data_IF_396452366252
#
_entry.id   IF_396452366252
#
_cell.length_a   1.000
_cell.length_b   1.000
_cell.length_c   1.000
_cell.angle_alpha   90.00
_cell.angle_beta   90.00
_cell.angle_gamma   90.00
#
_symmetry.space_group_name_H-M   'P 1'
#
loop_
_entity.id
_entity.type
_entity.pdbx_description
1 polymer ?
#
# COMPACT_ATOMS: atom_id res chain seq x y z
N UNK A 1 -2.71 -2.30 -0.06
CA UNK A 1 -1.39 -2.07 0.42
C UNK A 1 -0.84 -0.74 0.58
N UNK A 2 0.41 -0.17 1.52
CA UNK A 2 0.52 1.34 2.08
C UNK A 2 0.90 2.23 1.11
N UNK A 3 0.67 3.39 0.69
CA UNK A 3 1.41 4.47 -0.21
C UNK A 3 2.50 5.34 0.50
N UNK A 4 3.22 5.27 0.37
CA UNK A 4 4.17 6.34 0.67
C UNK A 4 3.42 7.80 0.89
N UNK A 5 4.31 8.04 2.58
CA UNK A 5 3.14 9.80 2.43
C UNK A 5 4.58 10.40 2.95
N UNK A 6 4.65 11.48 2.77
CA UNK A 6 6.19 12.44 2.80
C UNK A 6 5.19 13.78 3.72
N UNK A 7 6.52 14.53 4.16
CA UNK A 7 6.12 15.65 5.16
C UNK A 7 6.74 17.20 3.95
N UNK A 8 7.50 16.69 2.65
CA UNK A 8 8.46 17.30 2.03
C UNK A 8 7.74 16.89 0.93
N UNK A 9 7.68 18.51 -0.29
CA UNK A 9 6.95 18.52 -1.82
C UNK A 9 8.04 17.33 -2.40
N UNK A 10 6.69 16.39 -3.10
CA UNK A 10 7.65 15.38 -4.43
C UNK A 10 8.05 15.81 -4.99
N UNK A 11 9.12 15.13 -5.85
CA UNK A 11 9.58 15.14 -6.96
C UNK A 11 9.57 13.94 -8.13
N UNK A 12 8.02 14.54 -8.28
CA UNK A 12 7.63 13.26 -9.21
C UNK A 12 8.07 12.94 -10.83
N UNK A 13 8.42 14.44 -11.42
CA UNK A 13 8.79 14.57 -12.76
C UNK A 13 10.75 13.83 -12.71
N UNK A 14 10.44 12.48 -13.03
CA UNK A 14 12.10 11.47 -12.55
C UNK A 14 13.18 11.99 -13.69
N UNK A 15 12.93 13.06 -14.45
CA UNK A 15 13.26 12.91 -15.78
C UNK A 15 13.63 14.72 -16.64
N UNK A 16 13.15 15.41 -15.61
CA UNK A 16 13.37 17.12 -15.39
C UNK A 16 14.07 17.81 -14.37
N UNK A 17 14.84 18.51 -14.40
CA UNK A 17 15.09 19.57 -13.73
C UNK A 17 14.88 20.41 -13.03
N UNK A 18 13.70 21.04 -13.64
CA UNK A 18 12.47 21.90 -12.81
C UNK A 18 11.52 21.14 -13.34
N UNK A 19 10.51 21.08 -12.24
CA UNK A 19 8.98 20.12 -12.47
C UNK A 19 8.32 21.14 -12.49
N UNK A 20 7.24 21.98 -13.19
CA UNK A 20 6.29 22.97 -13.14
C UNK A 20 5.35 22.45 -11.94
N UNK A 21 4.79 23.08 -11.11
CA UNK A 21 3.88 22.33 -10.25
C UNK A 21 2.89 21.64 -10.88
N UNK A 22 2.52 21.82 -11.78
CA UNK A 22 1.06 21.54 -12.79
C UNK A 22 1.45 19.87 -12.90
N UNK A 23 2.92 19.57 -13.75
CA UNK A 23 3.51 18.75 -13.95
C UNK A 23 3.30 17.61 -12.47
N UNK A 24 4.09 17.98 -11.97
CA UNK A 24 3.74 17.52 -10.26
C UNK A 24 2.73 16.81 -9.79
N UNK A 25 1.81 17.44 -10.08
CA UNK A 25 0.30 17.66 -9.63
C UNK A 25 -0.66 16.17 -10.18
N UNK A 26 -0.25 16.34 -11.73
CA UNK A 26 -0.38 15.30 -12.37
C UNK A 26 -0.43 13.70 -11.92
N UNK A 27 1.05 13.58 -11.73
CA UNK A 27 1.97 12.48 -11.58
C UNK A 27 1.34 12.13 -10.64
N UNK A 28 1.17 12.99 -9.17
CA UNK A 28 0.33 12.75 -7.79
C UNK A 28 -1.05 12.34 -8.27
N UNK A 29 -1.56 12.94 -8.85
CA UNK A 29 -3.23 12.45 -9.45
C UNK A 29 -2.96 10.98 -10.66
N UNK A 30 -2.42 10.39 -10.99
CA UNK A 30 -2.07 9.20 -11.66
C UNK A 30 -1.89 8.36 -10.67
N UNK A 31 -0.76 8.65 -9.64
CA UNK A 31 -0.10 7.67 -8.92
C UNK A 31 -1.31 7.03 -7.74
N UNK A 32 -2.26 8.11 -7.20
CA UNK A 32 -3.47 8.31 -6.48
C UNK A 32 -4.28 7.45 -7.44
N UNK A 33 -4.67 8.23 -8.56
CA UNK A 33 -6.03 6.80 -9.31
C UNK A 33 -5.25 5.14 -9.34
N UNK A 34 -3.78 5.08 -9.59
CA UNK A 34 -3.54 3.30 -9.53
C UNK A 34 -3.59 3.16 -8.66
N UNK A 35 -3.21 3.75 -7.37
CA UNK A 35 -3.39 3.30 -5.84
C UNK A 35 -4.90 2.78 -5.37
N UNK A 36 -5.68 4.01 -6.31
CA UNK A 36 -7.42 3.60 -5.62
C UNK A 36 -8.06 2.67 -6.46
N UNK A 37 -7.59 2.47 -7.71
CA UNK A 37 -8.20 1.25 -8.98
C UNK A 37 -7.23 -0.21 -8.13
N UNK A 38 -5.99 -0.53 -7.56
CA UNK A 38 -5.16 -1.41 -7.08
C UNK A 38 -6.06 -1.88 -5.66
N UNK A 39 -6.65 -1.00 -5.09
CA UNK A 39 -7.66 -1.32 -3.97
C UNK A 39 -8.94 -1.37 -4.26
N UNK A 40 -9.69 -1.42 -4.87
CA UNK A 40 -10.63 -1.93 -5.77
C UNK A 40 -10.95 -3.19 -5.99
N UNK A 41 -9.42 -3.74 -6.99
CA UNK A 41 -9.44 -4.99 -7.55
C UNK A 41 -8.99 -5.71 -5.95
N UNK A 42 -8.06 -5.24 -5.17
CA UNK A 42 -7.85 -5.91 -3.96
C UNK A 42 -9.39 -6.29 -3.12
N UNK A 43 -10.39 -5.24 -3.11
CA UNK A 43 -11.49 -5.37 -2.04
C UNK A 43 -12.30 -6.55 -3.42
N UNK A 44 -12.23 -6.56 -4.54
CA UNK A 44 -12.82 -7.80 -5.26
C UNK A 44 -12.77 -8.81 -4.97
N UNK A 45 -11.24 -9.00 -5.36
CA UNK A 45 -10.24 -10.51 -4.78
C UNK A 45 -10.91 -10.85 -3.71
N UNK A 46 -10.97 -10.11 -2.57
CA UNK A 46 -11.08 -10.30 -1.32
C UNK A 46 -12.71 -11.49 -0.91
N UNK A 47 -13.42 -10.78 -2.02
CA UNK A 47 -15.04 -11.19 -1.72
C UNK A 47 -14.59 -12.36 -2.52
N UNK A 48 -13.72 -12.65 -3.28
CA UNK A 48 -14.43 -14.00 -3.97
C UNK A 48 -13.39 -15.14 -3.55
N UNK A 49 -12.52 -15.25 -2.48
CA UNK A 49 -12.18 -15.81 -1.30
C UNK A 49 -13.64 -16.02 -0.34
N UNK A 50 -14.31 -15.90 -0.53
CA UNK A 50 -15.45 -16.55 0.65
C UNK A 50 -15.76 -17.79 0.16
N UNK A 51 -15.72 -18.90 1.53
CA UNK A 51 -16.27 -20.34 0.88
C UNK A 51 -17.63 -20.42 -0.10
N UNK A 52 -17.98 -19.34 -0.01
CA UNK A 52 -19.83 -19.57 -1.06
C UNK A 52 -18.85 -19.32 -2.60
N UNK A 53 -17.94 -18.43 -2.95
CA UNK A 53 -16.92 -18.29 -4.40
C UNK A 53 -16.30 -19.14 -4.32
N UNK A 54 -15.81 -20.42 -3.85
CA UNK A 54 -14.90 -21.03 -3.99
C UNK A 54 -14.39 -21.04 -5.34
N UNK A 55 -15.24 -21.85 -6.15
CA UNK A 55 -14.98 -21.90 -7.23
C UNK A 55 -14.65 -21.01 -8.56
N UNK A 56 -14.58 -19.75 -7.73
CA UNK A 56 -13.78 -18.16 -7.98
C UNK A 56 -12.43 -18.03 -7.59
N UNK A 57 -12.01 -18.89 -7.04
CA UNK A 57 -10.76 -18.61 -6.63
C UNK A 57 -9.93 -18.18 -6.61
N UNK A 58 -9.60 -19.26 -8.22
CA UNK A 58 -8.22 -18.56 -9.06
C UNK A 58 -8.63 -17.24 -9.92
N UNK A 59 -9.51 -16.76 -10.31
CA UNK A 59 -10.30 -15.19 -10.31
C UNK A 59 -10.04 -14.39 -9.33
N UNK A 60 -9.90 -14.93 -7.72
CA UNK A 60 -9.67 -14.04 -6.69
C UNK A 60 -8.01 -13.81 -7.19
N UNK A 61 -7.35 -15.00 -6.88
CA UNK A 61 -5.68 -15.02 -6.96
C UNK A 61 -5.69 -14.04 -8.09
N UNK A 62 -6.34 -13.86 -9.26
CA UNK A 62 -5.92 -13.66 -10.61
C UNK A 62 -5.70 -11.47 -10.61
N UNK A 63 -7.09 -11.23 -9.55
CA UNK A 63 -7.65 -9.85 -9.21
C UNK A 63 -6.14 -9.72 -8.04
N UNK A 64 -5.75 -10.27 -7.07
CA UNK A 64 -5.08 -10.08 -5.95
C UNK A 64 -3.34 -9.70 -6.95
N UNK A 65 -2.92 -11.01 -7.86
CA UNK A 65 -1.78 -10.62 -8.77
C UNK A 65 -2.29 -8.97 -9.36
N UNK A 66 -3.03 -8.97 -10.47
CA UNK A 66 -3.44 -7.45 -11.18
C UNK A 66 -3.00 -6.19 -9.93
N UNK A 67 -4.02 -6.28 -8.98
CA UNK A 67 -3.85 -5.19 -7.83
C UNK A 67 -2.25 -4.98 -7.49
N UNK A 68 -1.70 -5.95 -7.39
CA UNK A 68 -0.68 -6.00 -6.73
C UNK A 68 0.12 -5.07 -7.63
N UNK A 69 0.49 -5.91 -8.97
CA UNK A 69 0.89 -4.67 -10.31
C UNK A 69 0.65 -3.35 -10.50
N UNK A 70 -1.06 -2.46 -10.06
CA UNK A 70 -0.94 -1.86 -9.67
C UNK A 70 -0.35 -0.60 -8.75
N UNK A 71 -0.31 -1.57 -7.34
CA UNK A 71 0.41 -0.91 -5.98
C UNK A 71 2.45 -0.59 -6.86
N UNK A 72 2.63 -2.02 -7.57
CA UNK A 72 4.20 -2.13 -7.62
C UNK A 72 4.59 -0.78 -8.91
N UNK A 73 4.08 -0.40 -9.50
CA UNK A 73 3.60 0.69 -10.29
C UNK A 73 3.96 1.93 -9.20
N UNK A 74 3.03 2.31 -8.51
CA UNK A 74 3.06 3.54 -7.45
C UNK A 74 4.07 3.36 -6.65
N UNK A 75 4.73 1.92 -5.95
CA UNK A 75 5.74 1.81 -4.96
C UNK A 75 7.13 1.75 -5.48
N UNK A 76 7.08 1.51 -6.56
CA UNK A 76 7.92 1.91 -7.69
C UNK A 76 8.88 3.23 -7.64
N UNK A 77 7.36 3.77 -8.66
CA UNK A 77 7.61 5.37 -8.54
C UNK A 77 7.98 6.31 -7.24
N UNK A 78 7.43 5.62 -6.31
CA UNK A 78 7.98 6.32 -4.63
C UNK A 78 9.20 6.24 -4.30
N UNK A 79 9.88 4.72 -4.74
CA UNK A 79 11.01 4.51 -4.14
C UNK A 79 11.97 4.99 -4.91
N UNK A 80 11.57 5.17 -6.54
CA UNK A 80 12.54 6.22 -7.76
C UNK A 80 12.36 7.76 -6.99
N UNK A 81 11.39 7.81 -6.85
CA UNK A 81 11.66 9.73 -6.00
C UNK A 81 12.50 9.82 -4.78
N UNK A 82 11.98 9.34 -3.83
CA UNK A 82 13.37 8.87 -2.83
C UNK A 82 14.80 8.58 -2.89
N UNK A 83 15.17 7.76 -4.06
CA UNK A 83 16.12 7.71 -4.40
C UNK A 83 16.86 8.87 -5.22
N UNK A 84 16.16 9.42 -6.16
CA UNK A 84 16.65 10.67 -6.52
C UNK A 84 16.88 11.67 -5.35
N UNK A 85 16.06 11.99 -4.74
CA UNK A 85 15.88 12.89 -3.59
C UNK A 85 17.47 12.26 -2.76
N UNK A 86 18.09 11.14 -2.38
CA UNK A 86 18.66 11.19 -1.58
C UNK A 86 19.87 11.21 -2.39
N UNK A 87 20.32 10.72 -3.94
CA UNK A 87 21.18 11.18 -4.72
C UNK A 87 21.45 12.49 -4.80
N UNK A 88 20.26 13.20 -5.26
CA UNK A 88 20.72 14.86 -5.02
C UNK A 88 21.07 15.71 -3.84
N UNK A 89 21.14 15.14 -2.94
CA UNK A 89 21.20 15.76 -1.28
C UNK A 89 23.08 15.44 -1.12
N UNK A 90 23.31 16.24 -0.46
CA UNK A 90 24.62 16.24 0.07
C UNK A 90 24.73 15.89 1.62
N UNK A 91 23.93 16.41 2.12
CA UNK A 91 23.81 15.56 3.80
C UNK A 91 22.57 14.91 3.90
N UNK A 92 22.34 13.45 4.31
CA UNK A 92 21.52 12.15 4.27
C UNK A 92 21.31 12.83 6.19
N UNK A 93 19.95 13.01 6.11
CA UNK A 93 19.50 13.27 7.29
C UNK A 93 18.67 11.88 7.61
N UNK A 94 18.63 11.81 9.37
CA UNK A 94 17.58 10.78 9.52
C UNK A 94 16.17 10.37 8.86
N UNK A 95 15.45 11.41 8.67
CA UNK A 95 14.28 11.78 8.02
C UNK A 95 14.34 10.91 6.61
N UNK A 96 15.77 11.42 6.13
CA UNK A 96 15.68 10.78 4.84
C UNK A 96 16.02 9.25 5.05
N UNK A 97 16.53 8.79 5.61
CA UNK A 97 17.08 7.51 6.15
C UNK A 97 15.26 6.36 6.25
N UNK A 98 15.00 7.33 6.92
CA UNK A 98 13.43 7.11 7.33
C UNK A 98 12.42 6.81 5.93
N UNK A 99 12.34 7.89 4.98
CA UNK A 99 11.46 7.69 3.86
C UNK A 99 12.21 6.50 2.90
N UNK A 100 13.39 6.49 2.69
CA UNK A 100 14.04 5.32 1.79
C UNK A 100 14.14 4.23 2.77
N UNK A 101 13.40 3.56 4.02
CA UNK A 101 13.65 2.34 4.28
C UNK A 101 11.59 2.04 4.06
N UNK A 102 10.86 3.57 4.47
CA UNK A 102 9.58 2.84 4.45
C UNK A 102 8.91 2.56 2.98
N UNK A 103 9.68 3.25 1.98
CA UNK A 103 9.37 3.35 0.42
C UNK A 103 10.11 1.94 0.36
N UNK A 104 11.46 1.17 0.35
CA UNK A 104 11.45 0.16 0.01
C UNK A 104 11.25 -0.78 0.81
N UNK A 105 10.50 -0.70 2.24
CA UNK A 105 9.69 -1.69 2.67
C UNK A 105 8.01 -2.01 2.02
N UNK A 106 7.92 -0.69 1.55
CA UNK A 106 6.78 -1.28 0.74
C UNK A 106 7.01 -1.86 -1.17
N UNK A 107 7.96 -1.22 -1.48
CA UNK A 107 8.01 -2.00 -2.59
C UNK A 107 8.41 -3.55 -2.32
N UNK A 108 9.39 -3.92 -1.41
CA UNK A 108 9.82 -5.21 -1.38
C UNK A 108 8.60 -6.28 -0.95
N UNK A 109 7.75 -5.55 0.12
CA UNK A 109 6.14 -5.64 0.66
C UNK A 109 5.34 -6.60 -1.00
N UNK A 110 4.93 -5.06 -1.84
CA UNK A 110 4.47 -5.29 -2.90
C UNK A 110 4.89 -6.41 -3.87
N UNK A 111 6.12 -6.69 -4.34
CA UNK A 111 6.81 -7.73 -4.57
C UNK A 111 6.59 -9.01 -4.42
N UNK A 112 6.59 -9.28 -2.91
CA UNK A 112 6.03 -10.91 -2.52
C UNK A 112 4.62 -10.43 -2.30
N UNK A 113 3.86 -9.74 -2.42
CA UNK A 113 2.18 -9.96 -2.91
C UNK A 113 1.93 -10.17 -3.96
N UNK A 114 2.78 -9.40 -5.02
CA UNK A 114 2.75 -10.15 -6.37
C UNK A 114 2.66 -11.34 -6.93
N UNK A 115 4.18 -12.01 -6.44
CA UNK A 115 4.69 -13.25 -6.42
C UNK A 115 4.11 -14.18 -5.56
N UNK A 116 4.04 -14.12 -4.61
CA UNK A 116 2.48 -14.70 -3.64
C UNK A 116 1.51 -15.39 -4.06
N UNK A 117 0.51 -13.79 -4.86
CA UNK A 117 -0.56 -14.04 -5.33
C UNK A 117 -0.49 -14.83 -6.81
N UNK A 118 0.59 -15.67 -7.01
CA UNK A 118 0.79 -16.51 -8.29
C UNK A 118 0.83 -18.08 -7.90
N UNK A 119 1.71 -18.03 -6.80
CA UNK A 119 1.58 -19.16 -5.47
C UNK A 119 -0.17 -19.86 -5.22
N UNK A 120 -0.84 -18.96 -4.91
CA UNK A 120 -2.02 -19.55 -4.75
C UNK A 120 -2.97 -19.60 -5.73
N UNK A 121 -2.63 -19.93 -7.02
CA UNK A 121 -3.33 -20.63 -8.29
C UNK A 121 -3.30 -21.66 -8.34
N UNK A 122 -4.22 -22.77 -8.31
CA UNK A 122 -4.71 -24.21 -8.18
C UNK A 122 -3.67 -24.90 -8.61
N UNK A 123 -3.24 -24.29 -10.70
CA UNK A 123 -2.79 -25.11 -11.13
C UNK A 123 -0.93 -24.83 -10.71
N UNK A 124 -1.01 -23.49 -9.68
CA UNK A 124 0.86 -23.34 -9.14
C UNK A 124 0.89 -24.38 -8.01
N UNK A 125 -0.21 -24.29 -7.22
CA UNK A 125 -0.56 -24.76 -5.71
C UNK A 125 0.41 -24.55 -4.95
N UNK A 126 1.45 -23.60 -5.00
CA UNK A 126 2.64 -23.31 -3.93
C UNK A 126 1.93 -22.86 -3.06
N UNK A 127 0.85 -23.05 -1.96
CA UNK A 127 0.09 -22.32 -1.37
C UNK A 127 0.67 -21.66 0.20
N UNK A 128 1.80 -22.75 0.33
CA UNK A 128 2.41 -22.43 1.65
C UNK A 128 3.80 -21.43 1.83
N UNK A 129 4.07 -21.73 0.49
CA UNK A 129 5.18 -20.73 0.03
C UNK A 129 4.56 -19.32 -0.09
N UNK A 130 3.39 -19.52 -0.69
CA UNK A 130 2.75 -17.98 -1.13
C UNK A 130 2.08 -17.31 0.69
N UNK A 131 2.00 -18.45 1.40
CA UNK A 131 1.64 -17.65 2.73
C UNK A 131 2.53 -17.05 2.95
N UNK A 132 3.92 -17.49 3.25
CA UNK A 132 4.94 -16.83 3.33
C UNK A 132 5.71 -15.44 2.86
N UNK A 133 4.95 -15.46 1.33
CA UNK A 133 5.45 -14.04 0.66
C UNK A 133 4.06 -13.01 1.39
N UNK A 134 2.85 -13.28 1.75
CA UNK A 134 1.65 -12.50 2.09
C UNK A 134 2.39 -12.13 3.63
N UNK A 135 2.83 -13.01 4.65
CA UNK A 135 3.35 -12.69 5.57
C UNK A 135 4.57 -11.66 5.97
N UNK A 136 5.42 -12.26 5.63
CA UNK A 136 6.76 -11.84 5.21
C UNK A 136 6.23 -10.02 4.49
N UNK A 137 5.76 -9.93 3.30
CA UNK A 137 5.27 -8.95 2.53
C UNK A 137 4.50 -7.91 3.51
N UNK A 138 3.54 -8.67 4.63
CA UNK A 138 2.97 -7.99 5.59
C UNK A 138 3.46 -7.57 6.48
N UNK A 139 4.21 -7.91 7.08
CA UNK A 139 5.21 -7.41 8.04
C UNK A 139 6.20 -6.08 7.26
N UNK A 140 6.27 -6.05 6.01
CA UNK A 140 7.00 -5.45 5.48
C UNK A 140 6.29 -3.89 5.66
N UNK A 141 5.37 -4.08 5.31
CA UNK A 141 3.75 -2.75 5.49
C UNK A 141 3.94 -2.46 6.69
N UNK A 142 3.87 -3.05 7.75
CA UNK A 142 3.82 -2.41 8.78
C UNK A 142 5.17 -2.00 9.21
N UNK A 143 6.07 -2.52 9.17
CA UNK A 143 7.66 -1.88 9.02
C UNK A 143 6.94 -0.55 8.96
N UNK A 144 7.06 -0.27 7.36
CA UNK A 144 7.19 1.29 6.35
C UNK A 144 6.41 1.96 6.95
N UNK A 145 5.00 1.55 7.35
CA UNK A 145 3.71 2.49 7.74
C UNK A 145 4.09 2.64 9.42
N UNK A 146 4.84 2.08 9.97
CA UNK A 146 4.96 1.88 11.78
C UNK A 146 6.44 3.70 11.07
N UNK A 147 7.42 3.61 10.36
CA UNK A 147 8.13 3.90 10.16
C UNK A 147 7.72 5.76 9.10
N UNK A 148 7.01 5.51 8.75
CA UNK A 148 6.27 6.71 8.44
C UNK A 148 5.46 7.36 9.38
N UNK A 149 4.87 6.47 10.13
CA UNK A 149 3.99 7.24 11.79
C UNK A 149 4.81 8.34 12.27
N UNK A 150 6.55 7.69 12.69
CA UNK A 150 7.41 8.72 13.43
C UNK A 150 7.78 10.10 12.67
N UNK A 151 7.30 10.11 10.90
CA UNK A 151 7.28 11.55 10.43
C UNK A 151 6.21 12.24 10.59
N UNK A 152 4.57 11.50 11.16
CA UNK A 152 3.71 12.84 11.47
C UNK A 152 3.43 13.80 12.23
N UNK A 153 4.79 13.91 13.18
CA UNK A 153 4.95 14.85 14.46
C UNK A 153 5.49 16.51 13.73
N UNK A 154 5.78 16.27 12.16
CA UNK A 154 6.30 17.24 11.46
C UNK A 154 5.04 18.01 10.63
N UNK A 155 4.04 17.63 10.47
CA UNK A 155 3.02 17.66 9.87
C UNK A 155 2.76 19.37 10.03
N UNK A 156 2.57 20.40 9.54
CA UNK A 156 2.50 22.05 9.44
C UNK A 156 0.92 22.26 10.03
N UNK A 157 0.44 21.45 9.81
CA UNK A 157 -0.94 22.17 10.72
C UNK A 157 -2.04 20.86 10.33
N UNK A 158 -3.17 21.30 12.08
CA UNK A 158 -3.69 20.16 12.59
C UNK A 158 -4.55 19.15 11.07
N UNK A 159 -5.08 19.38 10.77
CA UNK A 159 -6.00 19.00 9.33
C UNK A 159 -4.84 18.40 8.58
N UNK A 160 -3.19 18.31 8.48
CA UNK A 160 -2.38 17.32 7.83
C UNK A 160 -2.19 16.32 8.63
N UNK A 161 -1.86 16.68 9.78
CA UNK A 161 -1.61 15.87 10.86
C UNK A 161 -2.55 14.75 11.21
N UNK A 162 -3.95 15.25 11.51
CA UNK A 162 -4.77 14.36 11.54
C UNK A 162 -5.03 13.03 10.08
N UNK A 163 -5.51 13.39 8.53
CA UNK A 163 -5.30 12.96 7.67
C UNK A 163 -3.62 11.84 7.44
N UNK A 164 -2.75 12.25 8.08
CA UNK A 164 -1.67 11.58 8.36
C UNK A 164 -2.01 10.45 9.03
N UNK A 165 -2.61 10.79 10.38
CA UNK A 165 -2.77 9.89 11.20
C UNK A 165 -3.57 8.82 10.93
N UNK A 166 -5.46 9.19 10.12
CA UNK A 166 -5.58 8.60 9.54
C UNK A 166 -5.20 7.31 8.58
N UNK A 167 -4.66 7.72 7.52
CA UNK A 167 -3.59 7.16 6.38
C UNK A 167 -2.95 6.23 7.00
N UNK A 168 -2.07 6.28 8.20
CA UNK A 168 -1.43 5.80 8.88
C UNK A 168 -2.22 4.48 9.97
N UNK A 169 -3.05 4.62 10.70
CA UNK A 169 -3.94 3.40 10.60
C UNK A 169 -4.29 2.76 10.67
N UNK A 170 -4.98 3.60 9.30
CA UNK A 170 -5.42 2.37 8.06
C UNK A 170 -4.81 1.43 7.61
N UNK A 171 -3.31 2.13 7.53
CA UNK A 171 -2.64 0.89 6.74
C UNK A 171 -1.93 0.42 8.04
N UNK A 172 -1.38 0.38 8.63
CA UNK A 172 -1.02 -0.66 9.69
C UNK A 172 -1.90 -1.51 10.13
N UNK A 173 -3.06 -0.94 10.72
CA UNK A 173 -4.13 -1.78 11.02
C UNK A 173 -4.73 -2.71 9.82
N UNK A 174 -4.21 -2.59 8.24
CA UNK A 174 -4.90 -3.15 6.90
C UNK A 174 -3.44 -4.43 7.03
N UNK A 175 -2.16 -4.29 6.92
CA UNK A 175 -1.32 -4.97 6.96
C UNK A 175 -1.57 -5.67 8.08
N UNK A 176 -1.40 -5.24 9.74
CA UNK A 176 -1.77 -6.39 10.58
C UNK A 176 -3.10 -7.34 10.32
N UNK A 177 -4.28 -7.24 9.47
CA UNK A 177 -4.63 -8.40 9.35
C UNK A 177 -4.73 -9.07 8.15
N UNK A 178 -3.83 -8.67 7.23
CA UNK A 178 -3.41 -9.10 6.61
C UNK A 178 -2.48 -10.16 6.57
N UNK A 179 -1.16 -10.24 7.77
CA UNK A 179 -0.27 -10.79 8.68
C UNK A 179 -1.76 -12.15 8.92
N UNK A 180 -2.23 -11.86 9.75
CA UNK A 180 -2.97 -12.51 10.49
C UNK A 180 -3.59 -13.58 9.62
N UNK A 181 -4.54 -13.05 8.56
CA UNK A 181 -5.01 -13.84 7.29
C UNK A 181 -4.11 -14.98 7.30
N UNK A 182 -3.16 -14.16 6.82
CA UNK A 182 -2.02 -15.28 6.05
C UNK A 182 -1.97 -16.19 6.80
N UNK A 183 -1.28 -16.31 8.38
CA UNK A 183 -0.57 -17.28 8.66
C UNK A 183 -1.24 -18.44 9.17
N UNK A 184 -2.41 -19.07 8.95
CA UNK A 184 -2.73 -20.02 9.08
C UNK A 184 -2.80 -20.88 7.68
N UNK A 185 -2.76 -20.27 6.82
CA UNK A 185 -2.36 -21.15 5.69
C UNK A 185 -1.39 -22.10 5.36
N UNK A 186 -0.60 -21.75 7.45
CA UNK A 186 0.87 -22.42 7.37
C UNK A 186 0.63 -23.59 7.96
N UNK A 187 -0.86 -23.71 8.61
CA UNK A 187 -1.10 -24.57 9.53
C UNK A 187 -1.66 -26.09 8.55
N UNK A 188 -1.97 -27.48 9.34
CA UNK A 188 -2.23 -28.33 9.01
C UNK A 188 -3.63 -28.38 9.36
N UNK A 189 -4.55 -28.26 9.40
CA UNK A 189 -5.76 -28.74 9.51
C UNK A 189 -6.88 -29.95 9.15
N UNK A 190 -7.29 -31.30 10.00
CA UNK A 190 -7.46 -32.31 9.44
C UNK A 190 -8.74 -32.31 9.38
N UNK A 191 -9.53 -31.66 10.23
CA UNK A 191 -11.20 -31.68 10.39
C UNK A 191 -11.79 -30.81 9.32
N UNK A 192 -12.96 -30.86 8.12
CA UNK A 192 -13.41 -30.00 7.16
C UNK A 192 -14.38 -29.10 7.81
N UNK A 193 -15.03 -29.25 9.12
CA UNK A 193 -15.90 -28.30 9.54
C UNK A 193 -15.02 -26.98 9.75
N UNK A 194 -14.24 -27.31 10.57
CA UNK A 194 -13.12 -26.50 10.81
C UNK A 194 -12.97 -25.63 9.48
N UNK A 195 -12.20 -26.21 8.31
CA UNK A 195 -11.89 -25.22 7.27
C UNK A 195 -12.51 -24.57 6.41
N UNK A 196 -14.04 -24.59 6.57
CA UNK A 196 -15.18 -23.70 6.32
C UNK A 196 -14.85 -22.40 7.41
N UNK A 197 -15.23 -22.41 8.44
CA UNK A 197 -15.28 -21.21 9.10
C UNK A 197 -13.89 -20.47 9.34
N UNK A 198 -12.65 -21.25 9.12
CA UNK A 198 -11.53 -20.95 9.44
C UNK A 198 -11.45 -19.92 8.09
N UNK A 199 -11.65 -20.34 6.68
CA UNK A 199 -11.80 -19.78 5.24
C UNK A 199 -12.27 -18.65 5.61
N UNK A 200 -13.36 -18.47 5.69
CA UNK A 200 -14.59 -17.71 5.49
C UNK A 200 -14.19 -16.34 7.13
N UNK A 201 -13.56 -16.61 8.12
CA UNK A 201 -12.28 -16.01 8.83
C UNK A 201 -11.48 -15.00 8.43
N UNK A 202 -10.44 -15.55 7.39
CA UNK A 202 -9.66 -15.13 6.89
C UNK A 202 -10.03 -14.39 5.97
N UNK A 203 -11.14 -14.70 4.87
CA UNK A 203 -11.56 -13.96 4.06
C UNK A 203 -11.98 -12.50 4.06
N UNK A 204 -12.91 -12.48 5.26
CA UNK A 204 -12.90 -11.29 5.94
C UNK A 204 -12.32 -10.42 6.51
N UNK A 205 -10.78 -10.81 7.27
CA UNK A 205 -9.67 -10.41 7.50
C UNK A 205 -9.11 -9.40 5.92
N UNK A 206 -8.83 -10.12 5.17
CA UNK A 206 -8.43 -9.70 3.75
C UNK A 206 -9.19 -8.67 3.57
N UNK A 207 -10.54 -8.91 3.84
CA UNK A 207 -11.81 -8.07 3.06
C UNK A 207 -11.48 -6.84 4.13
N UNK A 208 -11.80 -6.56 5.10
CA UNK A 208 -11.29 -5.35 6.33
C UNK A 208 -10.48 -4.80 5.55
N UNK A 209 -9.26 -5.96 6.02
CA UNK A 209 -7.86 -4.74 5.24
C UNK A 209 -7.58 -4.25 4.37
N UNK A 210 -8.10 -4.70 3.12
CA UNK A 210 -8.05 -4.10 1.62
C UNK A 210 -9.18 -2.47 1.72
N UNK A 211 -10.05 -2.83 2.40
CA UNK A 211 -11.08 -1.61 2.47
C UNK A 211 -10.22 -0.50 3.28
N UNK A 212 -9.50 -0.85 4.46
CA UNK A 212 -8.61 -0.15 5.28
C UNK A 212 -7.13 0.59 4.53
N UNK A 213 -6.80 -0.73 3.38
CA UNK A 213 -5.95 0.48 2.56
C UNK A 213 -6.39 1.02 1.61
N UNK A 214 -7.75 0.69 1.05
CA UNK A 214 -8.39 2.09 0.19
C UNK A 214 -8.60 3.08 0.92
N UNK A 215 -9.09 3.18 1.99
CA UNK A 215 -9.03 4.11 2.89
C UNK A 215 -8.34 5.41 3.32
N UNK A 216 -7.40 4.72 3.05
CA UNK A 216 -6.13 5.13 3.73
C UNK A 216 -5.51 5.84 2.20
N UNK A 217 -5.71 5.56 1.52
CA UNK A 217 -5.15 5.99 -0.09
C UNK A 217 -5.95 7.33 -0.38
N UNK A 218 -7.76 7.31 -0.04
CA UNK A 218 -8.15 8.07 -0.10
C UNK A 218 -8.04 9.26 0.86
N UNK A 219 -7.52 9.14 2.19
CA UNK A 219 -7.45 10.41 3.34
C UNK A 219 -6.04 10.43 2.87
N UNK A 220 -4.90 9.78 1.92
CA UNK A 220 -3.36 10.25 1.59
C UNK A 220 -3.56 11.39 0.24
N UNK A 221 -4.45 11.04 -0.67
CA UNK A 221 -5.16 11.95 -1.63
C UNK A 221 -5.51 12.83 -1.42
N UNK A 222 -6.65 12.89 0.03
CA UNK A 222 -7.49 13.91 0.35
C UNK A 222 -6.19 15.49 0.91
N UNK A 223 -5.70 14.66 1.53
CA UNK A 223 -4.61 15.61 2.53
C UNK A 223 -3.63 15.90 1.45
N UNK A 224 -3.15 15.48 0.24
CA UNK A 224 -2.59 16.43 -1.25
C UNK A 224 -3.04 17.23 -1.66
N UNK A 225 -4.76 16.72 -2.07
CA UNK A 225 -5.66 17.94 -2.63
C UNK A 225 -5.79 19.09 -2.09
N UNK A 226 -5.75 19.33 -0.42
CA UNK A 226 -6.07 20.45 0.52
C UNK A 226 -4.41 21.04 0.35
N UNK A 227 -3.62 20.19 0.78
CA UNK A 227 -1.87 21.38 0.73
C UNK A 227 -2.19 22.10 -0.69
N UNK A 228 -2.66 21.36 -2.36
CA UNK A 228 -2.47 21.95 -3.60
C UNK A 228 -3.54 23.04 -3.36
N UNK A 229 -4.41 22.91 -3.19
CA UNK A 229 -5.37 23.66 -3.22
C UNK A 229 -4.83 25.45 -2.44
N UNK A 230 -4.25 25.52 -0.92
CA UNK A 230 -3.84 26.15 -0.43
C UNK A 230 -2.85 26.91 -1.20
N UNK A 231 -1.55 26.16 -1.99
CA UNK A 231 -0.83 26.80 -2.07
C UNK A 231 -0.83 27.43 -3.85
N UNK A 232 -1.86 26.96 -4.31
CA UNK A 232 -2.45 27.86 -5.35
C UNK A 232 -3.26 29.17 -5.14
N UNK A 233 -3.86 28.73 -3.99
CA UNK A 233 -4.40 29.96 -3.86
C UNK A 233 -3.61 31.14 -3.15
N UNK A 234 -2.13 31.41 -2.20
CA UNK A 234 -1.32 31.37 -2.27
C UNK A 234 -0.58 32.33 -2.95
N UNK A 235 -0.64 31.72 -4.37
CA UNK A 235 0.81 31.79 -5.23
C UNK A 235 -0.64 33.03 -6.21
N UNK A 236 -1.85 32.60 -6.15
CA UNK A 236 -2.69 33.79 -6.73
C UNK A 236 -2.98 35.05 -6.10
N UNK A 237 -2.46 35.08 -4.76
CA UNK A 237 -3.07 36.48 -3.81
C UNK A 237 -2.06 37.48 -4.21
N UNK A 238 -1.02 36.98 -4.37
CA UNK A 238 0.85 37.44 -4.66
C UNK A 238 0.34 38.05 -6.37
#
# INVERSE_FOLDING_TARGET
MPHLFLNRPRLYDLTKDQAELRSQFRWETINAVFYKLGGIVFIIGSVLFFPALSKYANLGAWTFFGGSLLYLVVTTHDLAEVRRHWRTTQKHTRDMVLEYTAAASYLWGTILFTVGSVFFLSYVDWTITGAWCFVIGSLLFVLGACVNVMQIVKADTMLTLQLMNYTAVTFVAGSILFTVASVPYLWHVDIREYEIRLHAFLAWQYLIGSVLFFAGGVFNYWRIYLFMRRTIREKNAH
#
